data_IF_778007305720
#
_entry.id   IF_778007305720
#
_cell.length_a   1.000
_cell.length_b   1.000
_cell.length_c   1.000
_cell.angle_alpha   90.00
_cell.angle_beta   90.00
_cell.angle_gamma   90.00
#
_symmetry.space_group_name_H-M   'P 1'
#
loop_
_entity.id
_entity.type
_entity.pdbx_description
1 polymer ?
#
# COMPACT_ATOMS: atom_id res chain seq x y z
N UNK A 1 -12.74 3.93 -69.09
CA UNK A 1 -12.66 4.92 -67.72
C UNK A 1 -14.06 4.80 -67.17
N UNK A 2 -13.78 3.84 -65.97
CA UNK A 2 -14.63 3.08 -65.33
C UNK A 2 -15.54 4.47 -64.37
N UNK A 3 -16.68 4.32 -64.14
CA UNK A 3 -17.73 5.71 -63.94
C UNK A 3 -18.00 5.34 -62.04
N UNK A 4 -17.31 3.83 -61.84
CA UNK A 4 -17.59 3.73 -60.36
C UNK A 4 -16.45 4.03 -59.12
N UNK A 5 -15.28 4.67 -59.92
CA UNK A 5 -14.27 5.12 -59.03
C UNK A 5 -14.64 6.29 -58.21
N UNK A 6 -15.62 6.69 -58.87
CA UNK A 6 -16.10 8.82 -58.80
C UNK A 6 -16.94 8.99 -57.33
N UNK A 7 -17.54 7.85 -56.61
CA UNK A 7 -18.53 7.92 -55.82
C UNK A 7 -18.16 7.35 -54.27
N UNK A 8 -16.90 7.19 -54.31
CA UNK A 8 -15.95 6.27 -52.93
C UNK A 8 -15.41 7.28 -52.09
N UNK A 9 -14.96 8.74 -52.88
CA UNK A 9 -14.63 9.80 -52.06
C UNK A 9 -15.25 10.99 -51.35
N UNK A 10 -16.89 10.95 -51.28
CA UNK A 10 -17.48 11.81 -50.82
C UNK A 10 -18.51 11.46 -49.21
N UNK A 11 -18.05 10.19 -48.85
CA UNK A 11 -18.69 9.68 -47.29
C UNK A 11 -17.57 10.05 -46.51
N UNK A 12 -16.75 10.86 -46.11
CA UNK A 12 -15.50 10.70 -44.90
C UNK A 12 -15.50 12.12 -44.31
N UNK A 13 -16.60 12.70 -44.37
CA UNK A 13 -16.08 14.19 -43.55
C UNK A 13 -17.49 14.50 -42.59
N UNK A 14 -17.99 13.58 -41.81
CA UNK A 14 -19.39 13.87 -41.67
C UNK A 14 -18.92 12.91 -39.45
N UNK A 15 -18.02 13.12 -39.34
CA UNK A 15 -18.08 13.13 -37.53
C UNK A 15 -18.55 13.96 -36.50
N UNK A 16 -19.54 13.94 -36.54
CA UNK A 16 -19.89 15.59 -35.28
C UNK A 16 -18.99 15.43 -34.60
N UNK A 17 -17.94 16.33 -34.50
CA UNK A 17 -17.31 16.95 -33.36
C UNK A 17 -18.06 17.11 -32.06
N UNK A 18 -18.21 16.27 -30.92
CA UNK A 18 -18.84 16.60 -30.17
C UNK A 18 -18.29 17.74 -28.88
N UNK A 19 -17.72 18.68 -29.64
CA UNK A 19 -17.64 19.86 -28.66
C UNK A 19 -18.10 19.68 -27.43
N UNK A 20 -17.70 19.67 -26.07
CA UNK A 20 -18.12 19.61 -24.89
C UNK A 20 -18.41 21.11 -24.70
N UNK A 21 -19.54 21.68 -24.72
CA UNK A 21 -20.33 22.76 -24.96
C UNK A 21 -20.26 23.48 -23.13
N UNK A 22 -19.51 23.54 -22.46
CA UNK A 22 -19.05 23.96 -21.37
C UNK A 22 -19.79 25.84 -21.53
N UNK A 23 -20.76 26.03 -20.18
CA UNK A 23 -21.08 26.94 -20.35
C UNK A 23 -20.58 28.06 -18.46
N UNK A 24 -20.65 29.09 -18.55
CA UNK A 24 -20.25 29.97 -17.16
C UNK A 24 -21.95 30.38 -17.24
N UNK A 25 -22.05 30.75 -15.79
CA UNK A 25 -23.02 32.13 -15.42
C UNK A 25 -22.53 32.46 -13.90
N UNK A 26 -22.97 33.62 -13.88
CA UNK A 26 -22.46 34.57 -13.12
C UNK A 26 -23.25 35.73 -12.72
N UNK A 27 -23.56 36.45 -12.23
CA UNK A 27 -24.28 37.92 -11.35
C UNK A 27 -23.29 39.08 -11.24
N UNK A 28 -23.13 39.82 -12.32
CA UNK A 28 -22.69 41.13 -12.45
C UNK A 28 -23.23 42.35 -11.44
N UNK A 29 -22.01 42.79 -11.57
CA UNK A 29 -21.74 44.13 -10.20
C UNK A 29 -23.21 44.91 -10.76
N UNK A 30 -23.92 44.59 -11.35
CA UNK A 30 -25.04 45.60 -11.95
C UNK A 30 -26.40 44.78 -11.01
N UNK A 31 -26.25 43.77 -10.78
CA UNK A 31 -26.88 42.54 -10.09
C UNK A 31 -27.92 41.90 -11.99
N UNK A 32 -27.28 41.82 -12.61
CA UNK A 32 -27.56 41.01 -14.08
C UNK A 32 -27.26 39.71 -13.77
N UNK A 33 -27.93 39.01 -14.54
CA UNK A 33 -27.49 37.05 -14.63
C UNK A 33 -27.13 37.55 -16.27
N UNK A 34 -25.43 36.73 -16.43
CA UNK A 34 -25.12 36.21 -17.62
C UNK A 34 -24.53 35.22 -17.44
N UNK A 35 -24.60 35.04 -18.85
CA UNK A 35 -24.25 33.32 -19.67
C UNK A 35 -23.43 33.51 -20.61
N UNK A 36 -22.68 32.86 -20.53
CA UNK A 36 -21.33 32.48 -21.77
C UNK A 36 -20.94 31.52 -22.58
N UNK A 37 -20.20 31.06 -23.35
CA UNK A 37 -19.37 29.96 -23.44
C UNK A 37 -17.49 29.84 -22.53
N UNK A 38 -17.58 31.13 -22.47
CA UNK A 38 -16.72 31.88 -21.27
C UNK A 38 -16.72 32.53 -20.20
N UNK A 39 -16.10 33.12 -19.25
CA UNK A 39 -16.46 33.61 -18.38
C UNK A 39 -16.52 35.31 -19.13
N UNK A 40 -18.06 35.46 -18.73
CA UNK A 40 -18.38 36.99 -19.01
C UNK A 40 -17.26 37.83 -18.77
N UNK A 41 -17.32 39.57 -19.03
CA UNK A 41 -16.43 40.26 -18.71
C UNK A 41 -17.09 40.76 -17.24
N UNK A 42 -17.64 40.89 -17.69
CA UNK A 42 -18.87 41.58 -16.60
C UNK A 42 -18.78 40.78 -15.00
N UNK A 43 -18.31 39.50 -15.71
CA UNK A 43 -18.44 38.49 -14.23
C UNK A 43 -17.23 38.47 -13.49
N UNK A 44 -15.70 39.29 -13.89
CA UNK A 44 -14.82 39.76 -13.79
C UNK A 44 -14.68 40.04 -12.26
N UNK A 45 -13.80 39.37 -11.45
CA UNK A 45 -14.09 39.93 -10.18
C UNK A 45 -15.25 39.38 -9.34
N UNK A 46 -16.43 39.09 -9.40
CA UNK A 46 -17.47 38.25 -9.09
C UNK A 46 -17.65 36.74 -9.20
N UNK A 47 -18.38 36.23 -8.10
CA UNK A 47 -18.43 34.55 -8.38
C UNK A 47 -19.24 34.03 -9.59
N UNK A 48 -18.91 33.10 -9.87
CA UNK A 48 -19.13 32.64 -11.87
C UNK A 48 -19.36 30.85 -11.20
N UNK A 49 -20.01 30.49 -11.66
CA UNK A 49 -19.85 29.02 -12.02
C UNK A 49 -20.21 28.34 -13.75
N UNK A 50 -19.56 27.30 -13.39
CA UNK A 50 -19.52 26.23 -14.74
C UNK A 50 -20.26 25.23 -14.88
N UNK A 51 -21.33 25.06 -16.19
CA UNK A 51 -22.33 24.62 -15.94
C UNK A 51 -21.67 23.23 -16.96
N UNK A 52 -22.50 22.15 -16.73
CA UNK A 52 -22.32 21.65 -18.25
C UNK A 52 -23.45 21.55 -19.26
N UNK A 53 -23.63 20.39 -19.85
CA UNK A 53 -24.56 20.93 -21.22
C UNK A 53 -26.19 20.87 -20.61
N UNK A 54 -26.05 20.08 -19.35
CA UNK A 54 -27.79 19.51 -18.65
C UNK A 54 -28.16 20.83 -17.54
N UNK A 55 -27.34 21.99 -17.77
CA UNK A 55 -27.00 23.19 -16.82
C UNK A 55 -26.71 22.90 -15.39
N UNK A 56 -26.38 22.17 -15.30
CA UNK A 56 -25.83 21.52 -13.59
C UNK A 56 -24.86 22.12 -13.50
N UNK A 57 -24.40 22.69 -12.38
CA UNK A 57 -23.16 23.27 -11.58
C UNK A 57 -21.95 22.29 -11.25
N UNK A 58 -20.75 22.56 -12.37
CA UNK A 58 -19.54 21.52 -12.15
C UNK A 58 -18.68 21.99 -11.22
N UNK A 59 -18.56 23.84 -11.48
CA UNK A 59 -17.09 24.30 -10.66
C UNK A 59 -17.63 25.52 -10.08
N UNK A 60 -17.29 25.91 -8.97
CA UNK A 60 -17.93 27.29 -8.59
C UNK A 60 -16.55 28.08 -8.63
N UNK A 61 -16.61 29.39 -8.93
CA UNK A 61 -15.34 30.24 -8.91
C UNK A 61 -15.97 31.43 -7.72
N UNK A 62 -15.01 31.33 -6.90
CA UNK A 62 -15.67 32.45 -5.90
C UNK A 62 -13.72 33.33 -5.71
N UNK A 63 -13.92 34.67 -6.40
CA UNK A 63 -12.61 35.11 -5.88
C UNK A 63 -12.55 36.11 -4.81
N UNK A 64 -13.46 36.11 -4.06
CA UNK A 64 -13.27 36.87 -2.61
C UNK A 64 -13.36 35.21 -1.39
N UNK A 65 -13.53 34.06 -2.51
CA UNK A 65 -13.21 33.16 -0.77
C UNK A 65 -11.93 33.52 -0.31
N UNK A 66 -11.77 33.07 0.92
CA UNK A 66 -10.39 33.95 1.74
C UNK A 66 -9.12 32.82 1.17
N UNK A 67 -8.17 33.30 1.64
CA UNK A 67 -7.32 31.79 1.52
C UNK A 67 -7.42 30.83 2.20
N UNK A 68 -7.63 31.62 4.03
CA UNK A 68 -8.31 30.20 4.84
C UNK A 68 -9.26 29.57 4.59
N UNK A 69 -10.34 29.79 3.78
CA UNK A 69 -11.61 29.21 3.08
C UNK A 69 -10.82 27.85 2.28
N UNK A 70 -9.90 28.54 1.44
CA UNK A 70 -9.83 27.57 0.44
C UNK A 70 -9.08 26.50 1.09
N UNK A 71 -7.99 26.82 1.89
CA UNK A 71 -6.91 25.94 3.18
C UNK A 71 -8.09 25.02 3.25
N UNK A 72 -9.02 25.46 3.97
CA UNK A 72 -10.10 24.21 4.75
C UNK A 72 -10.88 23.43 3.95
N UNK A 73 -11.32 23.89 3.03
CA UNK A 73 -11.85 22.75 1.68
C UNK A 73 -10.80 21.83 1.37
N UNK A 74 -9.73 22.57 0.66
CA UNK A 74 -8.44 21.92 0.57
C UNK A 74 -8.01 20.48 1.48
N UNK A 75 -8.08 20.82 3.02
CA UNK A 75 -8.15 20.14 4.08
C UNK A 75 -9.17 19.29 4.41
N UNK A 76 -10.25 19.22 4.18
CA UNK A 76 -12.06 18.77 4.09
C UNK A 76 -11.74 17.87 3.05
N UNK A 77 -11.58 17.96 1.85
CA UNK A 77 -11.06 17.08 0.48
C UNK A 77 -9.95 16.24 0.94
N UNK A 78 -8.94 16.77 1.25
CA UNK A 78 -7.89 15.83 1.89
C UNK A 78 -8.43 14.63 2.77
N UNK A 79 -8.96 14.76 4.24
CA UNK A 79 -9.56 14.18 4.55
C UNK A 79 -10.58 13.53 4.49
N UNK A 80 -11.12 13.24 3.45
CA UNK A 80 -12.01 13.04 3.00
C UNK A 80 -11.36 11.72 2.10
N UNK A 81 -10.92 12.09 1.18
CA UNK A 81 -9.71 11.07 0.24
C UNK A 81 -9.14 10.03 1.01
N UNK A 82 -8.67 10.51 2.38
CA UNK A 82 -8.32 9.61 3.12
C UNK A 82 -8.84 8.49 3.65
N UNK A 83 -9.92 8.90 4.65
CA UNK A 83 -11.18 8.45 4.75
C UNK A 83 -11.80 7.41 3.77
N UNK A 84 -12.06 7.57 2.50
CA UNK A 84 -12.43 6.70 1.64
C UNK A 84 -11.30 5.74 0.79
N UNK A 85 -10.04 6.15 1.14
CA UNK A 85 -8.77 5.12 0.74
C UNK A 85 -8.54 3.88 1.97
N UNK A 86 -8.77 4.92 3.13
CA UNK A 86 -8.92 3.27 3.94
C UNK A 86 -10.71 2.40 3.86
N UNK A 87 -11.12 3.32 3.92
CA UNK A 87 -12.50 2.04 3.48
C UNK A 87 -12.44 1.58 2.59
N UNK A 88 -12.21 1.61 1.34
CA UNK A 88 -12.02 0.96 0.45
C UNK A 88 -10.67 0.22 0.78
N UNK A 89 -9.90 0.41 1.50
CA UNK A 89 -9.00 -0.42 1.40
C UNK A 89 -9.38 -1.84 2.75
N UNK A 90 -9.92 -1.38 3.41
CA UNK A 90 -10.46 -2.29 4.79
C UNK A 90 -11.86 -3.19 3.75
N UNK A 91 -12.71 -2.88 2.93
CA UNK A 91 -13.17 -3.32 2.24
C UNK A 91 -12.79 -4.35 1.14
N UNK A 92 -10.97 -4.33 0.68
CA UNK A 92 -10.37 -4.50 -0.21
C UNK A 92 -9.93 -6.50 1.08
N UNK A 93 -9.67 -6.04 2.23
CA UNK A 93 -8.78 -6.81 3.18
C UNK A 93 -10.33 -7.99 3.70
N UNK A 94 -11.12 -7.42 3.62
CA UNK A 94 -12.46 -8.26 3.89
C UNK A 94 -12.96 -9.20 2.92
N UNK A 95 -12.89 -8.55 2.13
CA UNK A 95 -12.95 -9.62 0.51
C UNK A 95 -11.90 -10.75 0.56
N UNK A 96 -10.73 -10.27 0.71
CA UNK A 96 -9.70 -10.92 0.58
C UNK A 96 -9.88 -12.21 1.64
N UNK A 97 -9.97 -11.60 2.99
CA UNK A 97 -10.32 -12.98 4.38
C UNK A 97 -11.34 -13.76 3.64
N UNK A 98 -12.39 -13.27 3.71
CA UNK A 98 -13.89 -14.28 3.09
C UNK A 98 -13.57 -14.59 2.24
N UNK A 99 -12.96 -14.53 0.76
CA UNK A 99 -12.25 -15.66 -0.16
C UNK A 99 -11.17 -16.18 0.41
N UNK A 100 -10.39 -16.33 1.26
CA UNK A 100 -9.44 -17.28 1.80
C UNK A 100 -9.71 -18.08 2.67
N UNK A 101 -10.73 -18.17 3.71
CA UNK A 101 -11.03 -18.49 4.21
C UNK A 101 -12.70 -18.97 4.62
N UNK A 102 -13.30 -20.23 4.84
CA UNK A 102 -14.58 -20.72 4.51
C UNK A 102 -15.20 -20.86 6.16
N UNK A 103 -14.48 -21.31 7.04
CA UNK A 103 -14.49 -21.20 8.61
C UNK A 103 -13.23 -20.97 9.33
N UNK A 104 -13.74 -20.67 10.49
CA UNK A 104 -12.87 -20.59 12.09
C UNK A 104 -11.73 -21.52 11.98
N UNK A 105 -12.40 -22.72 11.05
CA UNK A 105 -11.43 -24.12 11.33
C UNK A 105 -10.69 -23.52 10.23
N UNK A 106 -11.03 -22.87 9.09
CA UNK A 106 -9.35 -22.93 8.10
C UNK A 106 -8.30 -22.16 8.17
N UNK A 107 -9.05 -21.03 9.30
CA UNK A 107 -7.76 -19.98 10.10
C UNK A 107 -6.90 -20.65 10.77
N UNK A 108 -7.64 -21.53 12.22
CA UNK A 108 -6.69 -22.23 12.91
C UNK A 108 -6.21 -22.98 11.71
N UNK A 109 -6.14 -23.80 11.07
CA UNK A 109 -5.22 -24.75 10.33
C UNK A 109 -4.39 -24.27 9.45
N UNK A 110 -4.67 -22.88 9.07
CA UNK A 110 -3.72 -22.15 8.18
C UNK A 110 -2.70 -21.46 9.33
N UNK A 111 -3.11 -21.71 10.30
CA UNK A 111 -2.06 -20.66 11.57
C UNK A 111 -1.23 -22.59 12.50
N UNK A 112 -1.43 -23.22 12.20
CA UNK A 112 -1.12 -24.64 12.62
C UNK A 112 -0.44 -24.51 11.25
N UNK A 113 -0.09 -24.67 10.07
CA UNK A 113 0.72 -24.98 9.41
C UNK A 113 1.84 -23.72 9.07
N UNK A 114 1.27 -22.22 9.64
CA UNK A 114 2.63 -21.38 9.57
C UNK A 114 3.13 -22.07 10.82
N UNK A 115 2.92 -22.03 11.90
CA UNK A 115 3.47 -22.00 13.16
C UNK A 115 4.92 -23.26 12.99
N UNK A 116 4.29 -24.46 12.07
CA UNK A 116 4.90 -25.69 12.04
C UNK A 116 6.49 -25.78 11.19
N UNK A 117 5.81 -24.27 10.22
CA UNK A 117 6.85 -24.05 9.15
C UNK A 117 8.04 -22.99 10.15
N UNK A 118 7.73 -22.13 11.05
CA UNK A 118 8.43 -21.51 11.69
C UNK A 118 9.26 -22.29 12.91
N UNK A 119 8.63 -23.12 13.44
CA UNK A 119 8.98 -24.32 14.25
C UNK A 119 10.40 -25.09 13.41
N UNK A 120 9.73 -25.73 12.70
CA UNK A 120 11.14 -26.31 11.58
C UNK A 120 12.55 -25.33 11.50
N UNK A 121 11.83 -23.99 10.72
CA UNK A 121 12.91 -23.42 10.60
C UNK A 121 13.76 -22.96 11.44
N UNK A 122 13.23 -23.01 13.17
CA UNK A 122 13.57 -22.82 14.71
C UNK A 122 14.61 -23.75 14.83
N UNK A 123 14.22 -24.94 14.59
CA UNK A 123 15.33 -26.14 14.73
C UNK A 123 16.64 -26.34 13.78
N UNK A 124 16.23 -25.76 12.77
CA UNK A 124 17.01 -25.95 11.71
C UNK A 124 18.16 -24.98 12.38
N UNK A 125 18.24 -23.29 12.45
CA UNK A 125 18.76 -22.56 13.29
C UNK A 125 19.57 -23.09 14.46
N UNK A 126 18.65 -23.88 15.36
CA UNK A 126 19.05 -24.23 16.62
C UNK A 126 20.43 -25.51 16.16
N UNK A 127 20.18 -26.50 14.96
CA UNK A 127 21.17 -27.21 14.74
C UNK A 127 22.54 -26.22 14.14
N UNK A 128 22.43 -25.73 13.26
CA UNK A 128 23.44 -24.85 13.09
C UNK A 128 24.60 -23.69 13.80
N UNK A 129 23.57 -23.04 15.29
CA UNK A 129 24.08 -22.72 16.51
C UNK A 129 24.94 -23.85 17.13
N UNK A 130 24.59 -24.98 17.14
CA UNK A 130 25.17 -26.03 18.18
C UNK A 130 26.13 -26.58 17.04
N UNK A 131 26.18 -26.46 15.63
CA UNK A 131 27.77 -26.82 14.78
C UNK A 131 28.30 -25.59 15.05
N UNK A 132 28.42 -24.40 15.11
CA UNK A 132 29.03 -23.44 15.14
C UNK A 132 29.80 -23.95 16.62
N UNK A 133 29.34 -23.76 17.94
CA UNK A 133 29.63 -23.52 18.99
C UNK A 133 30.75 -24.77 19.65
N UNK A 134 30.02 -26.21 18.68
CA UNK A 134 31.14 -27.45 18.59
C UNK A 134 32.27 -26.98 17.96
N UNK A 135 32.70 -26.01 16.81
CA UNK A 135 33.36 -25.69 15.80
C UNK A 135 34.29 -24.44 16.85
N UNK A 136 33.73 -23.83 17.37
CA UNK A 136 34.30 -22.55 18.64
C UNK A 136 34.89 -23.89 19.89
N UNK A 137 34.34 -24.35 20.37
CA UNK A 137 35.17 -25.44 21.16
C UNK A 137 36.11 -25.98 20.67
N UNK A 138 36.31 -26.56 19.33
CA UNK A 138 37.81 -26.69 18.69
C UNK A 138 38.75 -26.06 18.83
N UNK A 139 38.10 -25.07 18.22
CA UNK A 139 39.65 -23.89 17.73
C UNK A 139 39.66 -23.42 19.46
N UNK A 140 39.29 -23.33 20.33
CA UNK A 140 39.08 -22.97 21.60
C UNK A 140 41.03 -23.92 21.89
N UNK A 141 40.36 -25.10 21.84
CA UNK A 141 41.54 -26.32 22.35
C UNK A 141 42.55 -26.06 21.42
N UNK A 142 42.48 -25.76 19.77
CA UNK A 142 43.53 -25.28 19.62
C UNK A 142 44.55 -24.12 19.81
N UNK A 143 43.74 -23.07 20.59
CA UNK A 143 44.24 -22.31 21.14
C UNK A 143 45.08 -22.33 22.29
N UNK A 144 44.63 -23.08 23.11
CA UNK A 144 45.08 -23.23 24.20
C UNK A 144 46.37 -24.10 23.84
N UNK A 145 46.82 -24.98 22.80
CA UNK A 145 48.25 -25.67 22.48
C UNK A 145 48.83 -24.54 22.53
N UNK A 146 49.02 -23.32 21.36
CA UNK A 146 49.94 -22.11 21.74
C UNK A 146 49.95 -21.67 23.03
N UNK A 147 49.62 -21.57 24.14
CA UNK A 147 49.62 -20.79 24.76
C UNK A 147 50.87 -20.93 25.69
N UNK A 148 51.73 -19.79 25.98
CA UNK A 148 53.23 -19.99 26.93
C UNK A 148 54.51 -20.53 25.71
N UNK A 149 54.15 -20.44 24.37
CA UNK A 149 55.24 -21.20 23.82
C UNK A 149 55.14 -20.94 22.31
N UNK A 150 54.66 -20.37 21.53
CA UNK A 150 54.40 -20.10 20.17
C UNK A 150 53.02 -18.95 20.01
N UNK A 151 53.37 -17.72 19.01
CA UNK A 151 52.22 -17.20 18.50
C UNK A 151 51.14 -17.79 18.05
N UNK A 152 50.27 -18.00 18.16
CA UNK A 152 49.00 -18.90 17.09
C UNK A 152 49.20 -18.03 15.89
N UNK A 153 49.01 -19.30 14.90
CA UNK A 153 48.67 -19.34 13.81
C UNK A 153 48.17 -17.72 13.42
N UNK A 154 48.04 -16.97 12.09
CA UNK A 154 46.82 -15.89 11.99
C UNK A 154 45.62 -16.64 11.47
N UNK A 155 45.82 -17.84 11.14
CA UNK A 155 44.29 -18.44 10.55
C UNK A 155 43.54 -19.18 11.31
N UNK A 156 44.43 -18.96 12.62
CA UNK A 156 43.59 -19.49 13.63
C UNK A 156 42.90 -18.73 14.47
N UNK A 157 43.27 -17.41 14.35
CA UNK A 157 42.76 -16.26 15.11
C UNK A 157 41.75 -15.25 14.32
N UNK A 158 41.65 -15.90 12.97
CA UNK A 158 40.56 -15.48 11.73
C UNK A 158 39.47 -16.35 12.25
N UNK A 159 39.62 -17.89 12.10
CA UNK A 159 38.74 -18.74 12.34
C UNK A 159 38.18 -18.68 13.39
N UNK A 160 38.87 -18.38 14.70
CA UNK A 160 38.02 -17.45 15.75
C UNK A 160 37.00 -16.67 15.87
N UNK A 161 37.59 -15.61 15.01
CA UNK A 161 36.63 -14.72 14.88
C UNK A 161 35.36 -15.16 13.89
N UNK A 162 35.84 -15.34 12.82
CA UNK A 162 34.20 -16.10 12.10
C UNK A 162 33.51 -17.02 12.71
N UNK A 163 34.10 -17.60 13.71
CA UNK A 163 33.09 -19.11 14.12
C UNK A 163 32.51 -18.25 15.56
N UNK A 164 32.83 -16.92 16.10
CA UNK A 164 32.43 -15.93 16.76
C UNK A 164 31.08 -15.21 15.82
N UNK A 165 31.97 -14.41 15.05
CA UNK A 165 30.53 -13.97 13.70
C UNK A 165 29.26 -14.88 13.77
N UNK A 166 29.33 -16.07 13.03
CA UNK A 166 28.50 -17.09 12.87
C UNK A 166 27.77 -17.21 14.09
N UNK A 167 28.00 -17.43 14.98
CA UNK A 167 27.37 -17.60 16.31
C UNK A 167 26.39 -16.58 16.53
N UNK A 168 27.00 -15.60 16.68
CA UNK A 168 26.20 -13.96 16.73
C UNK A 168 25.25 -13.76 15.95
N UNK A 169 25.67 -13.85 14.10
CA UNK A 169 24.52 -13.99 13.30
C UNK A 169 23.31 -15.02 13.24
N UNK A 170 23.83 -16.08 13.94
CA UNK A 170 22.42 -17.46 13.91
C UNK A 170 21.96 -17.18 14.94
N UNK A 171 22.35 -16.94 15.67
CA UNK A 171 21.43 -15.90 17.45
C UNK A 171 20.91 -14.78 16.94
N UNK A 172 20.84 -14.21 16.28
CA UNK A 172 19.95 -13.06 16.11
C UNK A 172 19.19 -13.54 15.15
N UNK A 173 19.04 -14.30 14.28
CA UNK A 173 17.92 -15.25 13.39
C UNK A 173 17.25 -15.93 14.36
N UNK A 174 17.86 -16.31 15.28
CA UNK A 174 17.18 -17.74 16.55
C UNK A 174 15.75 -16.28 16.97
N UNK A 175 16.32 -15.05 17.16
CA UNK A 175 15.65 -14.05 18.19
C UNK A 175 14.89 -13.93 17.13
N UNK A 176 15.00 -13.36 15.79
CA UNK A 176 13.86 -13.12 14.83
C UNK A 176 12.81 -14.16 14.53
N UNK A 177 13.44 -15.25 14.34
CA UNK A 177 12.52 -16.24 14.00
C UNK A 177 11.27 -16.83 15.12
N UNK A 178 12.28 -16.76 16.43
CA UNK A 178 10.94 -16.64 17.84
C UNK A 178 10.09 -15.03 17.88
N UNK A 179 10.10 -13.93 17.33
CA UNK A 179 9.41 -13.10 17.12
C UNK A 179 8.28 -13.86 16.02
N UNK A 180 8.58 -13.76 15.16
CA UNK A 180 7.87 -14.48 13.96
C UNK A 180 6.78 -14.95 15.24
N UNK A 181 6.64 -16.17 15.36
CA UNK A 181 5.64 -17.03 16.50
C UNK A 181 4.63 -15.93 16.69
N UNK A 182 5.14 -14.76 17.47
CA UNK A 182 4.20 -13.96 18.25
C UNK A 182 3.47 -13.11 17.07
N UNK A 183 4.40 -13.26 15.90
CA UNK A 183 3.59 -12.13 14.83
C UNK A 183 2.76 -13.35 14.52
N UNK A 184 2.41 -14.61 14.16
CA UNK A 184 2.11 -15.20 13.14
C UNK A 184 0.79 -15.46 13.86
N UNK A 185 0.78 -15.50 15.91
CA UNK A 185 -0.29 -16.11 16.54
C UNK A 185 -1.18 -14.51 16.56
N UNK A 186 -0.48 -13.65 16.89
CA UNK A 186 -0.90 -11.92 17.00
C UNK A 186 -2.15 -12.29 15.09
N UNK A 187 -1.59 -12.31 13.68
CA UNK A 187 -1.87 -12.17 12.75
C UNK A 187 -3.81 -13.07 12.60
N UNK A 188 -3.26 -14.47 13.05
CA UNK A 188 -4.12 -15.21 13.06
C UNK A 188 -5.71 -15.01 13.78
N UNK A 189 -5.20 -14.52 15.10
CA UNK A 189 -6.13 -14.06 16.37
C UNK A 189 -6.56 -13.00 15.46
N UNK A 190 -6.33 -12.09 14.74
CA UNK A 190 -6.68 -10.70 13.90
C UNK A 190 -7.55 -11.17 13.14
N UNK A 191 -7.79 -12.44 11.90
CA UNK A 191 -7.96 -12.70 10.45
C UNK A 191 -9.32 -13.41 11.43
N UNK A 192 -8.95 -14.25 12.27
CA UNK A 192 -10.27 -14.64 13.31
C UNK A 192 -11.67 -14.10 13.74
N UNK A 193 -10.71 -13.04 14.45
CA UNK A 193 -11.82 -11.83 15.19
C UNK A 193 -12.21 -11.14 13.69
N UNK A 194 -11.56 -10.38 13.10
CA UNK A 194 -12.50 -10.01 11.48
C UNK A 194 -13.35 -11.00 11.24
N UNK A 195 -12.70 -12.19 10.92
CA UNK A 195 -13.72 -13.28 10.06
C UNK A 195 -15.31 -13.23 10.85
N UNK A 196 -15.13 -13.49 12.44
CA UNK A 196 -16.21 -13.92 12.92
C UNK A 196 -16.98 -12.49 12.97
N UNK A 197 -16.51 -10.85 13.39
CA UNK A 197 -17.25 -10.29 12.94
C UNK A 197 -17.81 -9.50 11.15
N UNK A 198 -17.61 -10.25 10.15
CA UNK A 198 -17.97 -10.29 9.44
C UNK A 198 -19.14 -11.24 9.11
N UNK A 199 -19.07 -12.36 9.65
CA UNK A 199 -19.88 -13.48 9.73
C UNK A 199 -20.97 -13.75 10.39
N UNK A 200 -20.66 -13.27 11.64
CA UNK A 200 -21.48 -13.57 13.12
C UNK A 200 -22.24 -12.08 13.04
N UNK A 201 -21.40 -10.95 12.79
CA UNK A 201 -22.26 -9.74 12.76
C UNK A 201 -23.04 -8.69 12.56
N UNK A 202 -23.89 -10.22 10.99
CA UNK A 202 -24.60 -9.59 10.39
C UNK A 202 -25.96 -10.57 10.20
N UNK A 203 -26.36 -11.03 11.82
CA UNK A 203 -27.62 -11.25 12.08
C UNK A 203 -28.68 -10.40 12.75
#
# INVERSE_FOLDING_TARGET
MNPILALLAAALTLLPLTADAQSYRCVGKDGKKYYGQSLPMQCLGQPAEQLNKQGRVIKRFDPHASEADRARKEADEAERRKRDAVSKEEGRRNRALLATYTSDKDIEQARARALKENEAAIADIERRIGAVKKRQAELTKELDFYQGKNKPPGKLNQDIRNAAFDLKTQEELLAAKKKDEDAINARYNDDKKRYNELTKGAK
#
